data_IF_467413232522
#
_entry.id   IF_467413232522
#
_cell.length_a   1.000
_cell.length_b   1.000
_cell.length_c   1.000
_cell.angle_alpha   90.00
_cell.angle_beta   90.00
_cell.angle_gamma   90.00
#
_symmetry.space_group_name_H-M   'P 1'
#
loop_
_entity.id
_entity.type
_entity.pdbx_description
1 polymer ?
#
# COMPACT_ATOMS: atom_id res chain seq x y z
N UNK A 1 38.81 -25.32 -74.36
CA UNK A 1 39.32 -24.41 -73.50
C UNK A 1 38.05 -23.93 -72.74
N UNK A 2 37.60 -24.73 -72.05
CA UNK A 2 36.18 -24.14 -71.53
C UNK A 2 36.45 -24.07 -70.12
N UNK A 3 36.44 -22.48 -68.99
CA UNK A 3 36.78 -22.64 -67.49
C UNK A 3 35.16 -22.57 -67.27
N UNK A 4 34.87 -23.21 -66.73
CA UNK A 4 33.80 -22.59 -65.26
C UNK A 4 34.21 -22.13 -64.13
N UNK A 5 33.85 -20.89 -64.15
CA UNK A 5 33.92 -20.25 -62.90
C UNK A 5 32.71 -20.13 -62.07
N UNK A 6 32.85 -21.31 -61.18
CA UNK A 6 32.61 -21.69 -59.78
C UNK A 6 32.18 -20.50 -58.72
N UNK A 7 30.86 -19.89 -59.08
CA UNK A 7 30.55 -19.22 -57.87
C UNK A 7 30.31 -19.66 -56.66
N UNK A 8 30.92 -19.07 -55.84
CA UNK A 8 30.41 -19.99 -54.21
C UNK A 8 29.63 -18.57 -53.41
N UNK A 9 28.28 -19.14 -53.17
CA UNK A 9 27.34 -17.99 -52.53
C UNK A 9 27.79 -17.71 -51.12
N UNK A 10 27.40 -16.37 -50.53
CA UNK A 10 28.14 -15.96 -49.12
C UNK A 10 27.63 -16.63 -48.51
N UNK A 11 28.05 -16.84 -46.86
CA UNK A 11 27.64 -17.31 -45.61
C UNK A 11 27.09 -16.19 -45.09
N UNK A 12 25.82 -16.35 -44.67
CA UNK A 12 25.07 -15.89 -43.65
C UNK A 12 25.18 -15.87 -42.64
N UNK A 13 25.36 -14.44 -42.28
CA UNK A 13 25.25 -14.25 -40.38
C UNK A 13 24.63 -14.90 -39.08
N UNK A 14 25.73 -15.70 -38.41
CA UNK A 14 24.80 -16.42 -37.67
C UNK A 14 24.09 -15.65 -37.14
N UNK A 15 22.83 -15.07 -36.21
CA UNK A 15 22.25 -14.86 -35.00
C UNK A 15 22.55 -15.54 -33.74
N UNK A 16 23.50 -14.90 -32.91
CA UNK A 16 23.72 -15.47 -31.73
C UNK A 16 22.71 -14.52 -30.84
N UNK A 17 22.14 -15.80 -30.05
CA UNK A 17 20.94 -15.45 -29.15
C UNK A 17 21.75 -14.45 -27.89
N UNK A 18 21.12 -13.26 -27.52
CA UNK A 18 21.60 -12.62 -26.44
C UNK A 18 20.83 -13.08 -25.19
N UNK A 19 21.76 -13.29 -23.92
CA UNK A 19 21.27 -13.58 -22.81
C UNK A 19 20.28 -12.53 -22.24
N UNK A 20 18.43 -13.27 -21.83
CA UNK A 20 17.76 -11.96 -21.40
C UNK A 20 18.18 -11.78 -20.00
N UNK A 21 18.54 -10.80 -19.35
CA UNK A 21 18.73 -10.32 -18.39
C UNK A 21 17.04 -9.99 -17.39
N UNK A 22 16.94 -11.10 -16.82
CA UNK A 22 15.38 -10.95 -16.39
C UNK A 22 15.57 -9.95 -14.97
N UNK A 23 15.11 -8.52 -15.78
CA UNK A 23 14.70 -7.76 -14.35
C UNK A 23 14.22 -8.11 -13.33
N UNK A 24 14.30 -8.01 -12.30
CA UNK A 24 13.99 -8.42 -10.77
C UNK A 24 12.81 -7.32 -10.35
N UNK A 25 12.08 -7.53 -10.22
CA UNK A 25 10.68 -6.46 -10.00
C UNK A 25 10.67 -6.32 -8.67
N UNK A 26 11.30 -5.16 -8.30
CA UNK A 26 11.19 -4.45 -6.90
C UNK A 26 9.44 -4.23 -5.94
N UNK A 27 9.43 -4.98 -5.57
CA UNK A 27 8.13 -5.49 -4.90
C UNK A 27 8.01 -3.96 -3.81
N UNK A 28 7.29 -3.46 -4.13
CA UNK A 28 6.99 -2.45 -3.08
C UNK A 28 6.47 -2.98 -2.24
N UNK A 29 6.83 -2.47 -1.02
CA UNK A 29 6.34 -2.94 0.08
C UNK A 29 5.32 -2.30 0.51
N UNK A 30 4.00 -3.02 0.43
CA UNK A 30 2.61 -2.80 1.37
C UNK A 30 2.57 -2.43 2.66
N UNK A 31 2.68 -0.51 2.44
CA UNK A 31 2.51 0.27 4.11
C UNK A 31 1.41 -0.16 4.38
N UNK A 32 2.06 -1.39 5.74
CA UNK A 32 1.73 -1.93 7.01
C UNK A 32 0.97 -1.07 7.82
N UNK A 33 -0.16 -0.07 7.52
CA UNK A 33 -0.81 0.73 8.54
C UNK A 33 -1.29 -0.12 9.85
N UNK A 34 -0.44 -0.06 10.84
CA UNK A 34 -0.87 -0.83 11.97
C UNK A 34 -1.85 0.23 12.20
N UNK A 35 -3.72 0.04 12.60
CA UNK A 35 -4.36 1.28 13.58
C UNK A 35 -4.05 0.30 14.77
N UNK A 36 -4.05 0.86 15.92
CA UNK A 36 -4.13 0.37 17.08
C UNK A 36 -5.63 -0.43 17.39
N UNK A 37 -5.54 -1.42 18.50
CA UNK A 37 -6.31 -2.58 18.71
C UNK A 37 -7.84 -1.91 19.02
N UNK A 38 -8.68 -1.80 18.06
CA UNK A 38 -10.05 -1.74 18.45
C UNK A 38 -10.80 -2.33 20.04
N UNK A 39 -11.33 -1.58 20.47
CA UNK A 39 -11.97 -1.85 21.78
C UNK A 39 -12.63 -2.82 21.30
N UNK A 40 -14.06 -3.11 22.63
CA UNK A 40 -14.95 -4.17 22.64
C UNK A 40 -16.08 -4.42 21.23
N UNK A 41 -15.51 -3.74 20.35
CA UNK A 41 -16.43 -3.63 19.07
C UNK A 41 -17.87 -2.25 19.44
N UNK A 42 -18.53 -2.60 18.32
CA UNK A 42 -19.81 -1.40 18.50
C UNK A 42 -20.07 -0.95 19.42
N UNK A 43 -19.96 0.45 19.58
CA UNK A 43 -21.14 0.72 21.42
C UNK A 43 -22.02 1.36 20.54
N UNK A 44 -23.28 1.51 21.62
CA UNK A 44 -24.07 2.38 21.24
C UNK A 44 -24.25 3.41 21.27
N UNK A 45 -24.61 4.51 20.38
CA UNK A 45 -24.07 6.06 20.65
C UNK A 45 -25.12 7.01 21.92
N UNK A 46 -26.01 6.11 22.45
CA UNK A 46 -26.14 6.73 23.66
C UNK A 46 -25.65 6.49 24.95
N UNK A 47 -24.56 5.57 25.05
CA UNK A 47 -23.50 5.16 25.76
C UNK A 47 -22.30 6.24 25.82
N UNK A 48 -22.26 7.10 25.03
CA UNK A 48 -21.36 8.39 24.53
C UNK A 48 -21.35 9.27 24.58
N UNK A 49 -23.13 9.36 24.40
CA UNK A 49 -23.68 10.74 24.43
C UNK A 49 -24.21 11.41 26.04
N UNK A 50 -25.46 10.27 26.37
CA UNK A 50 -25.58 10.63 27.50
C UNK A 50 -25.01 11.06 28.79
N UNK A 51 -23.73 10.71 28.91
CA UNK A 51 -22.68 11.34 29.80
C UNK A 51 -22.79 12.64 29.48
N UNK A 52 -22.44 13.20 28.12
CA UNK A 52 -21.92 14.66 27.74
C UNK A 52 -23.60 15.53 28.05
N UNK A 53 -24.43 14.92 27.72
CA UNK A 53 -26.02 15.34 27.79
C UNK A 53 -26.01 16.10 29.37
N UNK A 54 -25.74 14.97 30.61
CA UNK A 54 -26.01 15.06 31.61
C UNK A 54 -25.26 16.43 31.88
N UNK A 55 -24.02 16.67 31.91
CA UNK A 55 -22.96 17.31 31.64
C UNK A 55 -23.07 19.32 31.36
N UNK A 56 -24.05 18.76 30.18
CA UNK A 56 -24.47 20.07 29.49
C UNK A 56 -25.19 20.53 30.39
N UNK A 57 -26.07 20.13 30.85
CA UNK A 57 -27.19 20.89 31.98
C UNK A 57 -26.38 21.26 33.56
N UNK A 58 -25.12 20.89 33.80
CA UNK A 58 -24.51 21.38 34.32
C UNK A 58 -24.40 22.49 34.82
N UNK A 59 -24.07 23.59 36.04
CA UNK A 59 -23.72 25.17 36.27
C UNK A 59 -22.23 25.24 36.11
N UNK A 60 -21.48 24.05 36.41
CA UNK A 60 -20.11 23.56 36.42
C UNK A 60 -19.69 23.04 34.68
N UNK A 61 -20.47 23.13 33.78
CA UNK A 61 -20.48 22.15 32.81
C UNK A 61 -18.59 22.07 32.02
N UNK A 62 -18.10 23.40 31.83
CA UNK A 62 -17.05 23.95 31.28
C UNK A 62 -15.42 23.10 32.30
N UNK A 63 -15.74 23.29 33.47
CA UNK A 63 -14.69 22.51 34.23
C UNK A 63 -15.17 20.85 33.88
N UNK A 64 -16.14 20.45 34.39
CA UNK A 64 -16.26 19.40 33.99
C UNK A 64 -15.96 18.49 32.49
N UNK A 65 -16.48 18.90 31.63
CA UNK A 65 -16.31 18.73 30.45
C UNK A 65 -14.67 18.47 29.93
N UNK A 66 -14.18 19.31 30.65
CA UNK A 66 -12.84 19.51 30.62
C UNK A 66 -11.63 17.59 31.51
N UNK A 67 -12.29 18.05 32.76
CA UNK A 67 -12.08 16.44 33.64
C UNK A 67 -12.80 15.51 32.53
N UNK A 68 -13.93 15.34 31.57
CA UNK A 68 -14.18 14.09 30.90
C UNK A 68 -12.97 13.91 29.99
N UNK A 69 -12.63 14.95 29.33
CA UNK A 69 -11.92 14.27 28.12
C UNK A 69 -10.22 14.65 28.05
N UNK A 70 -9.90 14.69 29.66
CA UNK A 70 -8.63 14.74 29.87
C UNK A 70 -7.91 13.67 30.00
N UNK A 71 -8.62 12.55 29.86
CA UNK A 71 -8.03 10.79 30.22
C UNK A 71 -7.72 10.42 28.65
#
# INVERSE_FOLDING_TARGET
MNQAIISRPPMAPVQMPMPATRRKRTVEPNPVVKFPPRGTGPVHISTLLNPILEICHHPDRDRLLAEFFNR
#
